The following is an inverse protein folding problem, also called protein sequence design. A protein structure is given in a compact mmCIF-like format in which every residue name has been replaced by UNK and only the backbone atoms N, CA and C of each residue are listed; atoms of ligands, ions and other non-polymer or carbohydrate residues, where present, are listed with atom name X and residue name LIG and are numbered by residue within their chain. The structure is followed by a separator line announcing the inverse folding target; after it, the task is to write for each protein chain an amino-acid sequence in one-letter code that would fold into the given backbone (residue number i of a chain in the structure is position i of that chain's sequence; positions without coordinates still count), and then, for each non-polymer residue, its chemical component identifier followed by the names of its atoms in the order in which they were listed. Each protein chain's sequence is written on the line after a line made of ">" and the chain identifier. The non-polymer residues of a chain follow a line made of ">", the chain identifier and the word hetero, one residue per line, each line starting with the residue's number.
data_IF_405310723431
#
_entry.id   IF_405310723431
#
_cell.length_a   1.000
_cell.length_b   1.000
_cell.length_c   1.000
_cell.angle_alpha   90.00
_cell.angle_beta   90.00
_cell.angle_gamma   90.00
#
_symmetry.space_group_name_H-M   'P 1'
#
loop_
_entity.id
_entity.type
_entity.pdbx_description
1 polymer ?
#
# COMPACT_ATOMS: atom_id res chain seq x y z
N UNK A 1 -15.18 -8.28 -17.71
CA UNK A 1 -14.78 -9.61 -17.91
C UNK A 1 -14.47 -9.70 -16.78
N UNK A 2 -15.41 -10.56 -16.07
CA UNK A 2 -15.05 -11.45 -14.87
C UNK A 2 -14.67 -13.05 -15.61
N UNK A 3 -13.05 -13.07 -15.36
CA UNK A 3 -12.77 -13.92 -15.74
C UNK A 3 -12.90 -15.17 -14.56
N UNK A 4 -13.32 -15.21 -13.13
CA UNK A 4 -13.33 -16.24 -12.05
C UNK A 4 -14.41 -16.11 -11.04
N UNK A 5 -15.45 -14.83 -11.44
CA UNK A 5 -16.38 -14.45 -11.10
C UNK A 5 -15.91 -13.12 -10.17
N UNK A 6 -14.59 -12.86 -10.17
CA UNK A 6 -13.58 -12.06 -9.62
C UNK A 6 -13.35 -10.85 -10.59
N UNK A 7 -13.83 -9.47 -9.97
CA UNK A 7 -14.06 -8.09 -10.48
C UNK A 7 -12.65 -7.84 -11.09
N UNK A 8 -12.28 -6.51 -12.23
CA UNK A 8 -11.01 -6.43 -12.34
C UNK A 8 -10.29 -5.34 -10.55
N UNK A 9 -11.68 -5.26 -10.46
CA UNK A 9 -11.37 -4.26 -8.94
C UNK A 9 -10.61 -5.11 -7.63
N UNK A 10 -11.30 -5.93 -7.56
CA UNK A 10 -10.65 -7.26 -6.73
C UNK A 10 -9.09 -7.85 -6.79
N UNK A 11 -9.27 -8.33 -8.21
CA UNK A 11 -7.52 -8.01 -8.61
C UNK A 11 -6.59 -7.14 -7.82
N UNK A 12 -7.15 -5.80 -8.16
CA UNK A 12 -6.22 -4.76 -7.94
C UNK A 12 -5.97 -4.91 -6.11
N UNK A 13 -7.16 -5.69 -5.26
CA UNK A 13 -6.99 -5.35 -3.87
C UNK A 13 -6.30 -6.77 -3.35
N UNK A 14 -6.07 -7.91 -4.25
CA UNK A 14 -5.00 -9.09 -4.17
C UNK A 14 -3.66 -8.86 -4.42
N UNK A 15 -3.65 -7.82 -5.55
CA UNK A 15 -2.12 -7.78 -5.80
C UNK A 15 -1.46 -6.77 -4.93
N UNK A 16 -2.53 -5.14 -4.03
CA UNK A 16 -2.33 -4.52 -3.14
C UNK A 16 -1.66 -5.28 -1.96
N UNK A 17 -2.20 -6.27 -1.51
CA UNK A 17 -1.76 -7.53 -0.33
C UNK A 17 -0.82 -8.07 -0.52
N UNK A 18 -1.05 -8.93 -1.95
CA UNK A 18 0.11 -9.48 -2.24
C UNK A 18 1.82 -8.36 -1.86
N UNK A 19 1.48 -7.37 -2.16
CA UNK A 19 2.73 -6.13 -2.20
C UNK A 19 3.47 -5.58 -0.68
N UNK A 20 2.52 -5.52 0.34
CA UNK A 20 2.36 -5.05 1.38
C UNK A 20 3.21 -6.74 1.98
N UNK A 21 2.48 -8.06 1.91
CA UNK A 21 3.04 -9.20 2.69
C UNK A 21 4.49 -9.07 1.88
N UNK A 22 4.76 -9.05 0.73
CA UNK A 22 6.11 -9.22 0.02
C UNK A 22 7.27 -8.22 0.95
N UNK A 23 6.15 -6.79 1.54
CA UNK A 23 7.34 -5.93 1.86
C UNK A 23 8.07 -6.40 3.65
N UNK A 24 6.80 -7.15 4.32
CA UNK A 24 7.33 -7.83 5.58
C UNK A 24 8.31 -9.12 5.66
N UNK A 25 8.89 -9.29 4.31
CA UNK A 25 9.69 -10.28 3.62
C UNK A 25 11.35 -9.81 3.80
N UNK A 26 11.12 -8.06 3.40
CA UNK A 26 12.73 -7.58 3.27
C UNK A 26 13.17 -7.23 4.29
N UNK A 27 14.79 -7.43 4.38
CA UNK A 27 15.59 -7.30 5.75
C UNK A 27 15.91 -5.94 5.58
N UNK A 28 15.79 -4.91 4.52
CA UNK A 28 16.01 -3.45 4.37
C UNK A 28 15.07 -2.63 4.57
N UNK A 29 15.24 -2.33 5.88
CA UNK A 29 14.04 -1.24 6.08
C UNK A 29 13.74 -0.16 5.07
N UNK A 30 14.69 0.25 4.01
CA UNK A 30 14.66 1.15 3.08
C UNK A 30 13.92 0.53 2.17
N UNK A 31 13.99 -0.59 1.70
CA UNK A 31 13.47 -1.48 0.42
C UNK A 31 12.23 -1.40 1.43
N UNK A 32 11.81 -2.05 2.15
CA UNK A 32 10.65 -2.49 3.24
C UNK A 32 9.18 -0.98 3.07
N UNK A 33 9.82 -0.34 3.53
CA UNK A 33 8.67 1.27 3.10
C UNK A 33 8.77 1.85 1.45
N UNK A 34 9.47 1.50 0.54
CA UNK A 34 9.42 1.92 -1.07
C UNK A 34 8.54 0.38 -1.59
N UNK A 35 8.25 -0.25 -1.16
CA UNK A 35 7.33 -1.59 -1.15
C UNK A 35 6.51 -1.30 -0.26
N UNK A 36 6.23 -1.10 0.82
CA UNK A 36 4.77 -0.68 1.51
C UNK A 36 4.27 0.88 0.88
N UNK A 37 4.76 1.36 0.64
CA UNK A 37 4.50 2.85 -0.05
C UNK A 37 3.44 2.62 -1.33
N UNK A 38 4.45 1.52 -1.97
CA UNK A 38 3.51 1.31 -3.33
C UNK A 38 2.18 0.46 -3.24
N UNK A 39 2.57 -0.32 -2.41
CA UNK A 39 1.47 -1.05 -1.71
C UNK A 39 -0.10 -0.22 -1.14
N UNK A 40 0.65 0.72 -0.27
CA UNK A 40 -0.78 1.59 0.13
C UNK A 40 -0.98 2.60 -0.78
N UNK A 41 -0.20 2.85 -2.04
CA UNK A 41 -0.89 3.45 -3.15
C UNK A 41 -1.89 2.86 -4.41
N UNK A 42 -1.76 1.56 -4.01
CA UNK A 42 -2.12 0.65 -4.93
C UNK A 42 -3.67 0.34 -3.89
N UNK A 43 -3.73 0.35 -2.72
CA UNK A 43 -5.39 0.13 -1.86
C UNK A 43 -5.73 1.60 -1.89
N UNK A 44 -5.56 2.20 -1.93
CA UNK A 44 -5.83 4.02 -2.03
C UNK A 44 -6.88 3.49 -3.22
N UNK A 45 -6.15 3.23 -4.72
CA UNK A 45 -7.04 3.27 -6.32
C UNK A 45 -7.98 2.29 -5.15
N UNK A 46 -7.69 1.16 -5.24
CA UNK A 46 -8.42 -0.54 -5.01
C UNK A 46 -9.48 0.64 -3.91
N UNK A 47 -9.83 1.51 -3.06
CA UNK A 47 -10.67 1.67 -1.91
C UNK A 47 -11.27 2.37 -3.11
N UNK A 48 -11.10 3.20 -4.03
CA UNK A 48 -11.96 4.23 -4.95
C UNK A 48 -12.68 3.69 -5.93
N UNK A 49 -11.99 2.18 -6.48
CA UNK A 49 -12.53 1.03 -7.06
C UNK A 49 -13.70 0.75 -6.90
N UNK A 50 -14.18 0.68 -5.10
CA UNK A 50 -14.79 -0.27 -4.50
C UNK A 50 -16.62 -0.15 -4.99
N UNK A 51 -17.11 -0.61 -4.81
CA UNK A 51 -18.93 -0.51 -5.70
C UNK A 51 -19.49 0.84 -4.44
N UNK A 52 -18.80 1.35 -3.34
CA UNK A 52 -19.42 2.43 -2.16
C UNK A 52 -18.31 2.49 -1.94
N UNK A 53 -18.18 4.12 -2.20
CA UNK A 53 -17.04 4.87 -1.18
C UNK A 53 -17.32 4.60 0.13
N UNK A 54 -18.42 4.21 0.70
CA UNK A 54 -18.33 4.04 2.16
C UNK A 54 -17.70 2.63 2.86
N UNK A 55 -17.37 2.10 1.73
CA UNK A 55 -16.57 0.58 2.04
C UNK A 55 -15.24 0.99 1.80
N UNK A 56 -14.80 1.56 0.88
CA UNK A 56 -13.27 2.00 0.53
C UNK A 56 -12.63 3.05 1.40
N UNK A 57 -13.79 3.56 2.34
CA UNK A 57 -13.09 4.86 2.95
C UNK A 57 -12.25 4.53 4.30
N UNK A 58 -12.60 3.58 5.01
CA UNK A 58 -11.64 2.87 6.06
C UNK A 58 -10.33 2.59 5.73
N UNK A 59 -10.82 1.79 4.66
CA UNK A 59 -9.16 1.25 3.98
C UNK A 59 -8.42 2.84 2.45
N UNK A 60 -8.71 3.57 2.59
CA UNK A 60 -8.00 4.66 1.60
C UNK A 60 -7.53 5.56 2.75
N UNK A 61 -8.29 6.03 4.26
CA UNK A 61 -8.30 6.99 5.02
C UNK A 61 -6.68 5.82 5.73
N UNK A 62 -7.14 4.58 6.31
CA UNK A 62 -5.84 3.68 6.51
C UNK A 62 -4.24 3.67 6.13
N UNK A 63 -4.84 3.62 4.56
CA UNK A 63 -3.54 3.62 4.02
C UNK A 63 -2.60 4.91 3.78
N UNK A 64 -3.40 5.77 3.23
CA UNK A 64 -3.16 7.31 3.23
C UNK A 64 -2.05 8.03 4.54
N UNK A 65 -2.61 7.58 5.24
CA UNK A 65 -2.27 7.59 6.98
C UNK A 65 -1.03 6.91 6.87
N UNK A 66 -0.89 5.60 6.46
CA UNK A 66 0.37 4.70 6.49
C UNK A 66 1.50 5.20 5.12
N UNK A 67 1.23 5.86 4.44
CA UNK A 67 2.06 6.11 3.18
C UNK A 67 2.57 7.63 3.35
N UNK A 68 1.91 8.52 4.66
CA UNK A 68 2.55 9.70 4.89
C UNK A 68 3.62 9.36 6.27
N UNK A 69 3.33 8.24 6.55
CA UNK A 69 4.26 7.96 7.73
C UNK A 69 5.15 7.67 7.36
N UNK A 70 5.12 6.81 5.94
CA UNK A 70 6.18 6.05 4.74
C UNK A 70 7.31 6.76 4.33
N UNK A 71 6.17 7.91 3.84
CA UNK A 71 7.32 9.09 2.77
C UNK A 71 8.15 10.35 3.77
N UNK A 72 7.42 10.46 4.84
CA UNK A 72 8.47 11.11 6.23
C UNK A 72 9.32 9.98 6.53
N UNK A 73 9.49 9.33 6.52
CA UNK A 73 10.38 8.34 7.36
C UNK A 73 10.94 7.88 6.29
N UNK A 74 10.93 8.11 5.03
CA UNK A 74 11.93 7.65 3.74
C UNK A 74 12.55 8.74 2.97
N UNK A 75 11.71 9.98 2.62
CA UNK A 75 12.69 11.13 2.71
C UNK A 75 13.15 12.41 3.57
N UNK A 76 12.72 12.33 5.08
CA UNK A 76 12.79 13.37 5.57
C UNK A 76 14.17 13.02 6.54
N UNK A 77 13.98 11.53 7.36
CA UNK A 77 14.95 11.23 7.72
C UNK A 77 16.20 10.85 7.41
N UNK A 78 16.87 11.89 7.26
CA UNK A 78 18.77 11.63 6.88
C UNK A 78 19.27 10.17 7.19
N UNK A 79 19.80 9.63 6.20
CA UNK A 79 20.10 8.36 7.28
C UNK A 79 21.23 8.90 8.04
N UNK A 80 20.68 7.83 9.39
CA UNK A 80 22.04 8.37 10.66
C UNK A 80 23.46 7.72 10.39
N UNK A 81 23.56 8.80 9.96
CA UNK A 81 25.85 8.21 10.05
C UNK A 81 26.05 7.65 11.19
N UNK A 82 25.78 6.41 10.80
CA UNK A 82 26.45 5.22 12.01
C UNK A 82 28.06 5.60 11.37
N UNK A 83 28.76 6.63 13.22
CA UNK A 83 29.90 6.97 13.30
C UNK A 83 30.90 5.87 13.03
#
# INVERSE_FOLDING_TARGET
>A
MELFGITGTEYIGYLASFMVLLSFTMKDVKKLRMVNMTGCILFIIYGFLMPTLRIGLPIIIANFAIFCVNFYYSFIKKPEVKA
#
